data_IF_616074866353
#
_entry.id   IF_616074866353
#
_cell.length_a   1.000
_cell.length_b   1.000
_cell.length_c   1.000
_cell.angle_alpha   90.00
_cell.angle_beta   90.00
_cell.angle_gamma   90.00
#
_symmetry.space_group_name_H-M   'P 1'
#
loop_
_entity.id
_entity.type
_entity.pdbx_description
1 polymer ?
#
# COMPACT_ATOMS: atom_id res chain seq x y z
N UNK A 1 -27.71 -11.13 4.69
CA UNK A 1 -27.02 -10.39 4.20
C UNK A 1 -25.46 -10.09 4.84
N UNK A 2 -24.53 -11.15 4.04
CA UNK A 2 -22.99 -11.35 4.36
C UNK A 2 -22.51 -10.19 4.09
N UNK A 3 -22.64 -9.50 2.73
CA UNK A 3 -22.08 -9.01 1.65
C UNK A 3 -22.29 -7.08 2.11
N UNK A 4 -22.49 -7.11 3.12
CA UNK A 4 -22.78 -5.60 3.56
C UNK A 4 -21.82 -4.58 3.06
N UNK A 5 -22.14 -3.96 1.74
CA UNK A 5 -20.58 -2.91 1.56
C UNK A 5 -21.17 -1.57 2.38
N UNK A 6 -20.27 -0.34 3.01
CA UNK A 6 -20.70 0.05 3.74
C UNK A 6 -21.10 1.48 2.97
N UNK A 7 -21.86 2.09 3.48
CA UNK A 7 -22.46 2.94 2.33
C UNK A 7 -21.96 3.89 1.79
N UNK A 8 -22.08 4.27 0.68
CA UNK A 8 -21.21 5.31 -0.29
C UNK A 8 -20.07 4.83 -0.86
N UNK A 9 -19.47 3.19 -0.54
CA UNK A 9 -18.37 3.05 -1.24
C UNK A 9 -18.45 2.01 -2.18
N UNK A 10 -19.60 2.06 -2.89
CA UNK A 10 -19.73 0.81 -3.96
C UNK A 10 -18.93 1.19 -5.03
N UNK A 11 -18.70 2.31 -5.14
CA UNK A 11 -17.97 2.51 -6.17
C UNK A 11 -16.42 2.02 -6.21
N UNK A 12 -15.66 1.51 -5.18
CA UNK A 12 -14.57 1.16 -5.02
C UNK A 12 -14.70 -0.18 -5.68
N UNK A 13 -15.62 -1.19 -5.95
CA UNK A 13 -15.47 -2.12 -6.84
C UNK A 13 -15.33 -2.13 -8.32
N UNK A 14 -14.93 -0.60 -8.62
CA UNK A 14 -14.70 -0.85 -10.64
C UNK A 14 -13.89 -0.08 -10.17
N UNK A 15 -12.66 0.01 -9.30
CA UNK A 15 -11.61 0.32 -9.20
C UNK A 15 -10.19 -0.64 -9.88
N UNK A 16 -9.03 -0.45 -10.23
CA UNK A 16 -8.19 -1.48 -11.22
C UNK A 16 -7.55 -1.72 -9.73
N UNK A 17 -7.47 -0.71 -8.88
CA UNK A 17 -6.56 -0.73 -7.62
C UNK A 17 -7.05 -1.68 -6.43
N UNK A 18 -6.46 -2.35 -5.38
CA UNK A 18 -6.60 -2.76 -4.20
C UNK A 18 -7.49 -1.63 -3.28
N UNK A 19 -8.55 -1.62 -2.85
CA UNK A 19 -8.73 -0.61 -1.72
C UNK A 19 -9.56 -1.58 -0.56
N UNK A 20 -9.05 -1.04 0.89
CA UNK A 20 -9.66 -1.71 1.62
C UNK A 20 -9.92 -0.19 2.71
N UNK A 21 -10.45 -0.22 3.53
CA UNK A 21 -11.09 0.60 4.76
C UNK A 21 -10.66 -0.07 6.09
N UNK A 22 -10.23 0.58 6.95
CA UNK A 22 -9.70 -0.43 7.96
C UNK A 22 -9.97 0.44 9.08
N UNK A 23 -9.94 0.42 10.64
CA UNK A 23 -10.03 0.15 11.75
C UNK A 23 -8.66 1.24 12.29
N UNK A 24 -8.46 2.03 13.08
CA UNK A 24 -7.01 2.42 13.55
C UNK A 24 -6.11 0.84 13.91
N UNK A 25 -6.73 -0.19 14.23
CA UNK A 25 -6.12 -1.35 14.94
C UNK A 25 -5.90 -1.90 13.97
N UNK A 26 -6.58 -1.56 12.67
CA UNK A 26 -6.11 -2.08 11.41
C UNK A 26 -7.28 -3.72 10.76
N UNK A 27 -8.20 -3.50 11.88
CA UNK A 27 -9.66 -4.30 11.67
C UNK A 27 -10.20 -3.69 10.09
N UNK A 28 -10.18 -4.74 9.56
CA UNK A 28 -11.13 -4.93 8.11
C UNK A 28 -12.12 -4.46 7.88
N UNK A 29 -12.80 -2.78 7.42
CA UNK A 29 -14.04 -2.52 7.55
C UNK A 29 -14.71 -3.13 5.96
N UNK A 30 -13.84 -2.63 5.16
CA UNK A 30 -14.38 -2.92 3.91
C UNK A 30 -13.36 -3.80 2.63
N UNK A 31 -13.68 -4.34 1.83
CA UNK A 31 -12.27 -4.95 0.28
C UNK A 31 -12.93 -4.70 -0.02
N UNK A 32 -12.76 -4.10 -1.64
CA UNK A 32 -13.34 -4.16 -2.55
C UNK A 32 -12.84 -5.45 -3.88
N UNK A 33 -13.44 -4.97 -4.65
CA UNK A 33 -13.65 -6.35 -5.58
C UNK A 33 -11.91 -7.05 -6.06
N UNK A 34 -11.26 -6.10 -6.61
CA UNK A 34 -9.75 -6.10 -6.93
C UNK A 34 -9.25 -6.55 -5.58
N UNK A 35 -9.01 -6.63 -4.46
CA UNK A 35 -8.66 -6.78 -3.42
C UNK A 35 -9.07 -8.29 -3.31
N UNK A 36 -10.28 -8.73 -3.27
CA UNK A 36 -10.75 -10.03 -3.32
C UNK A 36 -10.48 -11.07 -4.50
N UNK A 37 -9.46 -10.35 -5.49
CA UNK A 37 -9.54 -11.30 -6.57
C UNK A 37 -7.72 -11.27 -6.80
N UNK A 38 -7.08 -10.33 -6.16
CA UNK A 38 -5.74 -10.56 -6.18
C UNK A 38 -5.36 -11.18 -4.85
N UNK A 39 -6.16 -10.91 -3.95
CA UNK A 39 -5.61 -12.18 -2.65
C UNK A 39 -6.24 -13.50 -2.73
N UNK A 40 -7.37 -14.10 -4.06
CA UNK A 40 -7.96 -15.52 -3.55
C UNK A 40 -9.01 -15.29 -2.46
N UNK A 41 -9.00 -14.50 -1.97
CA UNK A 41 -9.71 -14.53 -0.81
C UNK A 41 -11.19 -14.06 -0.70
N UNK A 42 -12.37 -14.65 -0.06
CA UNK A 42 -13.91 -13.90 -0.06
C UNK A 42 -13.74 -12.75 1.00
N UNK A 43 -14.60 -11.89 0.64
CA UNK A 43 -14.64 -10.55 1.06
C UNK A 43 -15.14 -10.68 2.86
N UNK A 44 -15.88 -11.97 2.72
CA UNK A 44 -16.31 -12.00 4.20
C UNK A 44 -15.25 -12.69 4.96
N UNK A 45 -13.84 -13.25 4.25
CA UNK A 45 -12.83 -13.70 5.62
C UNK A 45 -11.75 -12.51 5.32
N UNK A 46 -11.82 -11.61 4.39
CA UNK A 46 -11.01 -10.30 4.28
C UNK A 46 -11.79 -9.40 5.56
N UNK A 47 -13.11 -9.23 5.83
CA UNK A 47 -13.72 -8.12 6.45
C UNK A 47 -13.70 -8.85 8.09
N UNK A 48 -13.31 -10.59 7.99
CA UNK A 48 -12.87 -10.76 9.89
C UNK A 48 -11.72 -10.91 10.03
N UNK A 49 -10.60 -10.58 9.03
CA UNK A 49 -8.61 -10.45 9.53
C UNK A 49 -8.66 -8.88 9.39
N UNK A 50 -7.25 -8.54 10.12
CA UNK A 50 -6.36 -7.17 10.19
C UNK A 50 -5.63 -7.06 9.06
N UNK A 51 -5.40 -5.88 8.43
CA UNK A 51 -5.13 -5.48 7.49
C UNK A 51 -3.50 -5.47 7.57
N UNK A 52 -2.81 -5.31 8.62
CA UNK A 52 -1.51 -5.54 8.80
C UNK A 52 -1.42 -7.34 8.68
N UNK A 53 -1.86 -8.54 8.46
CA UNK A 53 -1.35 -9.73 8.70
C UNK A 53 -1.31 -9.76 6.88
N UNK A 54 -1.47 -8.97 5.88
CA UNK A 54 -1.21 -9.00 4.68
C UNK A 54 -0.33 -9.08 4.22
N UNK A 55 0.41 -8.21 5.06
CA UNK A 55 2.28 -7.75 4.47
C UNK A 55 2.78 -8.71 5.06
N UNK A 56 3.83 -9.10 4.48
CA UNK A 56 4.98 -10.36 5.09
C UNK A 56 5.50 -9.04 6.36
N UNK A 57 6.25 -7.78 6.01
CA UNK A 57 6.54 -7.39 7.33
C UNK A 57 5.01 -6.50 7.33
N UNK A 58 4.39 -6.54 8.27
CA UNK A 58 3.82 -5.46 9.38
C UNK A 58 4.44 -3.86 9.75
N UNK A 59 5.34 -3.94 10.05
CA UNK A 59 5.92 -2.84 10.76
C UNK A 59 5.37 -1.32 10.13
N UNK A 60 5.35 -1.40 9.24
CA UNK A 60 5.13 -0.07 8.23
C UNK A 60 3.90 0.83 8.51
N UNK A 61 2.99 -0.68 8.05
CA UNK A 61 1.72 -0.66 8.16
C UNK A 61 1.23 -0.19 9.37
N UNK A 62 1.11 -0.75 10.33
CA UNK A 62 1.18 -0.47 11.50
C UNK A 62 1.69 1.30 11.97
N UNK A 63 2.69 1.67 12.04
CA UNK A 63 3.05 2.85 11.60
C UNK A 63 2.60 3.90 10.89
N UNK A 64 1.55 3.44 9.81
CA UNK A 64 1.21 4.41 9.38
C UNK A 64 0.09 4.55 9.27
N UNK A 65 -0.55 3.75 9.96
CA UNK A 65 -2.24 3.70 10.69
C UNK A 65 -2.13 4.61 12.02
N UNK A 66 -1.12 4.26 12.55
CA UNK A 66 -0.66 5.48 13.95
C UNK A 66 -0.57 6.78 13.60
N UNK A 67 0.36 6.93 12.97
CA UNK A 67 0.70 7.90 12.32
C UNK A 67 -0.63 8.97 11.49
N UNK A 68 -1.27 8.42 11.10
CA UNK A 68 -2.62 8.80 10.42
C UNK A 68 -3.92 8.79 10.96
N UNK A 69 -4.17 7.99 12.04
CA UNK A 69 -5.27 7.71 13.41
C UNK A 69 -4.72 8.90 13.97
N UNK A 70 -3.35 9.39 14.65
CA UNK A 70 -3.13 10.61 15.41
C UNK A 70 -3.04 11.43 14.73
N UNK A 71 -3.23 11.77 13.35
CA UNK A 71 -3.22 13.42 12.55
C UNK A 71 -2.04 13.60 12.74
N UNK A 72 -0.71 12.80 12.78
CA UNK A 72 0.23 13.46 12.71
C UNK A 72 0.68 13.75 11.02
N UNK A 73 0.33 12.94 10.54
CA UNK A 73 -0.03 13.04 8.97
C UNK A 73 -0.98 12.69 8.14
N UNK A 74 -1.58 13.32 6.96
CA UNK A 74 -2.50 13.24 6.11
C UNK A 74 -2.56 11.80 5.39
N UNK A 75 -1.26 11.57 5.08
CA UNK A 75 -1.37 10.33 4.21
C UNK A 75 0.42 9.48 4.40
N UNK A 76 0.38 8.40 4.37
CA UNK A 76 1.56 7.64 4.42
C UNK A 76 1.78 6.82 3.53
N UNK A 77 3.27 6.53 2.62
CA UNK A 77 3.24 5.78 1.67
C UNK A 77 4.39 4.79 1.47
N UNK A 78 4.51 3.92 1.54
CA UNK A 78 5.40 2.77 1.43
C UNK A 78 5.15 1.55 0.41
N UNK A 79 7.07 0.98 -0.17
CA UNK A 79 6.70 -0.33 -0.46
C UNK A 79 6.14 -1.73 0.28
N UNK A 80 5.90 -2.42 -0.02
CA UNK A 80 5.53 -3.52 0.79
C UNK A 80 5.72 -5.28 -0.52
N UNK A 81 5.68 -6.33 0.08
CA UNK A 81 5.37 -7.32 -0.35
C UNK A 81 4.16 -7.86 0.44
N UNK A 82 2.98 -7.97 -0.49
CA UNK A 82 1.81 -8.76 -0.04
C UNK A 82 1.64 -10.27 -0.30
N UNK A 83 1.48 -10.76 1.15
CA UNK A 83 1.02 -12.29 0.48
C UNK A 83 0.06 -12.48 -0.28
N UNK A 84 -0.03 -13.36 -0.68
CA UNK A 84 -1.15 -14.06 -1.32
C UNK A 84 -2.08 -15.01 -1.01
N UNK A 85 -3.22 -15.09 -1.16
CA UNK A 85 -3.52 -16.44 -0.63
C UNK A 85 -2.90 -17.39 -0.18
N UNK A 86 -2.99 -18.19 1.22
CA UNK A 86 -2.28 -19.19 1.90
C UNK A 86 -2.10 -20.21 0.56
N UNK A 87 -3.03 -20.76 -0.18
CA UNK A 87 -3.13 -21.31 -1.12
C UNK A 87 -2.22 -20.84 -2.66
N UNK A 88 -1.88 -19.85 -2.41
CA UNK A 88 -0.88 -19.40 -3.74
C UNK A 88 0.20 -19.53 -3.15
N UNK A 89 1.36 -19.31 -4.09
CA UNK A 89 2.62 -19.25 -3.94
C UNK A 89 3.39 -17.62 -4.51
N UNK A 90 4.19 -17.26 -3.85
CA UNK A 90 4.52 -16.05 -3.61
C UNK A 90 4.39 -15.18 -2.91
N UNK A 91 4.96 -13.36 -2.67
CA UNK A 91 4.70 -12.31 -2.59
C UNK A 91 4.57 -11.31 -3.79
N UNK A 92 3.50 -10.60 -3.39
CA UNK A 92 3.37 -9.67 -4.83
C UNK A 92 3.60 -8.46 -3.69
N UNK A 93 5.09 -7.80 -4.53
CA UNK A 93 5.14 -6.54 -4.62
C UNK A 93 4.12 -5.42 -4.78
N UNK A 94 3.41 -4.15 -3.81
CA UNK A 94 2.86 -3.67 -3.55
C UNK A 94 2.91 -2.24 -3.43
N UNK A 95 2.90 -1.09 -4.15
CA UNK A 95 2.64 0.05 -3.14
C UNK A 95 1.20 0.44 -2.46
N UNK A 96 2.34 0.91 -1.69
CA UNK A 96 0.53 0.91 -0.70
C UNK A 96 0.53 2.63 0.31
N UNK A 97 -0.77 3.15 -0.05
CA UNK A 97 -1.32 4.84 0.32
C UNK A 97 -2.08 4.46 1.35
N UNK A 98 -1.79 4.84 2.66
CA UNK A 98 -2.56 4.93 3.51
C UNK A 98 -3.03 6.38 4.21
N UNK A 99 -4.10 6.66 3.93
CA UNK A 99 -4.90 8.33 3.56
C UNK A 99 -6.07 8.27 5.39
N UNK A 100 -5.73 9.47 5.53
CA UNK A 100 -7.19 9.65 6.93
C UNK A 100 -8.38 9.99 5.39
N UNK A 101 -9.49 9.58 6.25
CA UNK A 101 -11.01 9.49 6.04
C UNK A 101 -11.85 10.94 6.72
N UNK A 102 -12.78 11.17 6.55
CA UNK A 102 -13.47 12.06 7.41
C UNK A 102 -13.69 11.69 8.63
N UNK A 103 -13.89 10.58 8.68
CA UNK A 103 -14.26 9.77 10.25
C UNK A 103 -12.75 9.36 10.59
N UNK A 104 -12.36 9.72 12.26
CA UNK A 104 -11.23 9.60 12.86
C UNK A 104 -11.19 7.71 13.47
N UNK A 105 -11.89 7.14 12.66
CA UNK A 105 -12.13 5.67 13.36
C UNK A 105 -12.18 5.27 11.67
N UNK A 106 -11.71 5.99 10.56
CA UNK A 106 -11.43 4.66 9.66
C UNK A 106 -10.60 5.59 9.12
N UNK A 107 -9.75 4.50 8.20
CA UNK A 107 -8.19 4.70 7.48
C UNK A 107 -8.88 4.09 5.94
N UNK A 108 -8.42 4.48 4.79
CA UNK A 108 -8.19 4.26 3.88
C UNK A 108 -6.62 4.01 3.36
N UNK A 109 -6.87 2.19 2.74
CA UNK A 109 -5.70 1.69 2.55
C UNK A 109 -6.27 1.39 0.77
N UNK A 110 -4.91 1.79 0.07
CA UNK A 110 -5.04 1.41 -0.96
C UNK A 110 -3.58 0.87 -1.64
N UNK A 111 -3.38 -0.39 -2.32
CA UNK A 111 -2.87 -1.48 -2.75
C UNK A 111 -2.64 -1.38 -3.90
N UNK A 112 -1.78 -0.83 -4.49
CA UNK A 112 -1.20 -0.85 -5.79
C UNK A 112 0.17 -1.81 -6.64
N UNK A 113 -0.04 -2.78 -7.38
CA UNK A 113 0.55 -3.44 -7.71
C UNK A 113 1.60 -3.09 -8.43
N UNK A 114 2.74 -3.16 -8.02
CA UNK A 114 4.16 -2.62 -8.46
C UNK A 114 4.37 -4.25 -9.67
N UNK A 115 4.19 -4.07 -11.02
CA UNK A 115 4.87 -4.63 -11.87
C UNK A 115 6.63 -4.92 -12.02
N UNK A 116 6.88 -5.67 -12.34
CA UNK A 116 8.43 -6.39 -12.33
C UNK A 116 9.39 -4.83 -12.65
N UNK A 117 9.05 -5.06 -14.39
CA UNK A 117 9.34 -3.98 -14.13
C UNK A 117 9.45 -2.61 -14.51
N UNK A 118 8.22 -1.94 -14.04
CA UNK A 118 8.07 -1.08 -13.60
C UNK A 118 8.88 -0.71 -11.91
N UNK A 119 9.06 -1.58 -10.95
CA UNK A 119 10.29 -2.20 -9.85
C UNK A 119 11.60 -1.70 -10.58
N UNK A 120 12.20 -2.16 -11.24
CA UNK A 120 13.36 -2.48 -12.00
C UNK A 120 13.27 -1.27 -12.08
N UNK A 121 13.04 -0.24 -13.09
CA UNK A 121 12.77 0.66 -14.08
C UNK A 121 13.12 1.90 -12.68
N UNK A 122 12.45 1.88 -11.15
CA UNK A 122 12.35 2.57 -10.52
C UNK A 122 13.95 2.58 -9.80
N UNK A 123 14.31 1.31 -9.47
CA UNK A 123 15.76 0.94 -9.27
C UNK A 123 16.76 1.48 -9.97
N UNK A 124 16.48 1.81 -11.44
CA UNK A 124 17.02 2.00 -12.06
C UNK A 124 17.36 3.91 -12.01
N UNK A 125 16.77 4.47 -12.64
CA UNK A 125 16.45 5.81 -12.27
C UNK A 125 16.90 6.26 -10.98
N UNK A 126 16.94 5.63 -9.95
CA UNK A 126 17.58 6.09 -8.31
C UNK A 126 18.98 5.90 -8.95
N UNK A 127 19.30 4.85 -8.81
CA UNK A 127 21.41 4.40 -9.22
C UNK A 127 21.55 5.61 -10.49
N UNK A 128 20.55 5.99 -11.66
CA UNK A 128 21.02 6.54 -12.45
C UNK A 128 21.49 8.20 -11.59
N UNK A 129 20.70 8.72 -10.88
CA UNK A 129 20.07 9.74 -10.34
C UNK A 129 21.54 9.83 -9.19
N UNK A 130 21.70 8.89 -8.47
CA UNK A 130 23.12 8.68 -7.94
C UNK A 130 24.17 8.60 -8.55
N UNK A 131 24.53 7.86 -9.63
CA UNK A 131 25.55 8.13 -10.31
C UNK A 131 25.63 9.47 -11.28
N UNK A 132 24.79 10.07 -11.76
CA UNK A 132 24.82 11.17 -12.03
C UNK A 132 25.15 13.01 -11.16
N UNK A 133 24.68 12.66 -10.14
CA UNK A 133 24.90 13.69 -8.89
C UNK A 133 26.41 13.60 -8.47
N UNK A 134 27.00 12.11 -8.61
CA UNK A 134 28.69 11.95 -7.86
C UNK A 134 29.49 12.67 -9.72
N UNK A 135 28.77 12.55 -10.54
CA UNK A 135 29.92 12.86 -12.20
C UNK A 135 29.34 14.34 -11.54
N UNK A 136 28.60 14.90 -11.20
CA UNK A 136 28.61 16.48 -11.07
C UNK A 136 29.41 17.25 -10.46
N UNK A 137 28.93 16.50 -9.36
CA UNK A 137 30.29 17.28 -7.72
C UNK A 137 31.77 16.70 -8.16
N UNK A 138 32.00 15.29 -9.11
CA UNK A 138 33.28 15.46 -10.02
C UNK A 138 34.04 16.58 -10.53
N UNK A 139 32.86 17.02 -11.66
CA UNK A 139 33.50 17.85 -12.63
C UNK A 139 33.08 19.57 -12.11
N UNK A 140 32.43 19.55 -11.16
CA UNK A 140 32.29 20.97 -10.29
C UNK A 140 33.83 21.23 -9.61
N UNK A 141 34.50 19.86 -8.97
CA UNK A 141 35.71 19.76 -8.23
C UNK A 141 37.10 20.00 -9.70
N UNK A 142 36.39 19.77 -10.56
CA UNK A 142 37.45 20.13 -11.61
C UNK A 142 37.43 21.82 -12.29
N UNK A 143 36.47 22.04 -11.48
CA UNK A 143 36.02 23.28 -12.85
C UNK A 143 36.79 24.60 -11.64
N UNK A 144 36.61 24.22 -10.30
CA UNK A 144 37.61 24.95 -9.13
C UNK A 144 38.78 25.37 -9.00
N UNK A 145 39.29 24.14 -9.90
CA UNK A 145 40.87 25.13 -9.20
C UNK A 145 41.42 25.77 -10.24
#
# INVERSE_FOLDING_TARGET
MADVMLPGFEAFDHLATMVAVAQPDGHCLLANSTLENVMGLSRRTLLRGNVVDWLVDPAPLREALRLVSDNEVASGRFDALMRRSPMGSGELPVHVIVSQMDRTDRVLIELIEIEQQTRLDREERAHGLAQANKELVRNLAHEIK
#
